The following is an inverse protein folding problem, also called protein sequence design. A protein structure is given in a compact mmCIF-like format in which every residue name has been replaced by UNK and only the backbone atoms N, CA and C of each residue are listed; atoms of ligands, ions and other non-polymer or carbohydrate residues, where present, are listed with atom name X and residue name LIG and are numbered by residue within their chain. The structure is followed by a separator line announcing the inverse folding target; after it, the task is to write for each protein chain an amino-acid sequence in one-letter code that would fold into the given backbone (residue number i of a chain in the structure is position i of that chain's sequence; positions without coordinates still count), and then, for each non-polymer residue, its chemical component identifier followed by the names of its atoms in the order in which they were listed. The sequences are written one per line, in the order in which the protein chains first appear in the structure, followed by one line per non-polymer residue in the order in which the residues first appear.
data_IF_745723861849
#
_entry.id   IF_745723861849
#
_cell.length_a   1.000
_cell.length_b   1.000
_cell.length_c   1.000
_cell.angle_alpha   90.00
_cell.angle_beta   90.00
_cell.angle_gamma   90.00
#
_symmetry.space_group_name_H-M   'P 1'
#
loop_
_entity.id
_entity.type
_entity.pdbx_description
1 polymer ?
#
# COMPACT_ATOMS: atom_id res chain seq x y z
N UNK A 1 25.79 6.28 2.70
CA UNK A 1 26.36 5.65 2.64
C UNK A 1 24.44 4.43 2.88
N UNK A 2 23.87 4.68 3.88
CA UNK A 2 22.67 4.03 3.49
C UNK A 2 21.53 3.87 2.11
N UNK A 3 21.99 5.41 1.81
CA UNK A 3 21.34 5.68 0.19
C UNK A 3 22.05 4.83 -0.52
N UNK A 4 23.51 4.50 -0.58
CA UNK A 4 24.17 3.37 -1.92
C UNK A 4 23.20 2.42 -1.75
N UNK A 5 23.28 1.77 -0.55
CA UNK A 5 23.27 0.51 -0.11
C UNK A 5 21.49 -0.01 -0.71
N UNK A 6 20.87 1.45 -0.39
CA UNK A 6 19.05 1.39 -1.01
C UNK A 6 18.70 1.08 -2.51
N UNK A 7 19.86 1.93 -3.21
CA UNK A 7 20.01 1.62 -4.56
C UNK A 7 20.45 0.43 -5.94
N UNK A 8 21.16 -0.37 -4.63
CA UNK A 8 21.23 -1.59 -4.99
C UNK A 8 20.26 -2.95 -4.22
N UNK A 9 19.52 -2.40 -3.35
CA UNK A 9 18.95 -3.30 -3.16
C UNK A 9 17.48 -3.70 -4.38
N UNK A 10 16.49 -5.12 -4.03
CA UNK A 10 15.99 -5.53 -5.10
C UNK A 10 14.50 -4.69 -4.47
N UNK A 11 14.29 -4.76 -3.21
CA UNK A 11 12.85 -4.27 -2.42
C UNK A 11 13.19 -2.98 -1.88
N UNK A 12 13.67 -1.84 -2.86
CA UNK A 12 13.82 -0.38 -2.43
C UNK A 12 13.27 0.35 -1.36
N UNK A 13 11.82 0.36 -1.95
CA UNK A 13 10.69 0.82 -1.47
C UNK A 13 9.93 0.01 0.13
N UNK A 14 9.86 -1.19 0.26
CA UNK A 14 9.84 -1.59 1.28
C UNK A 14 11.29 -1.24 2.47
N UNK A 15 12.37 -1.80 1.96
CA UNK A 15 13.24 -1.34 2.78
C UNK A 15 13.68 0.34 3.22
N UNK A 16 12.95 0.67 2.34
CA UNK A 16 12.99 2.27 2.85
C UNK A 16 12.02 2.62 4.29
N UNK A 17 10.17 1.67 3.74
CA UNK A 17 9.70 2.26 4.98
C UNK A 17 10.08 1.46 6.15
N UNK A 18 10.74 0.26 5.95
CA UNK A 18 11.18 -0.12 7.11
C UNK A 18 12.02 0.56 7.73
N UNK A 19 13.03 1.27 7.14
CA UNK A 19 13.99 2.36 7.51
C UNK A 19 13.35 3.45 7.82
N UNK A 20 12.26 4.09 7.68
CA UNK A 20 11.43 5.26 8.29
C UNK A 20 11.12 4.49 9.45
N UNK A 21 10.45 3.34 9.47
CA UNK A 21 9.84 2.91 10.79
C UNK A 21 10.70 2.83 12.05
N UNK A 22 11.65 2.04 11.87
CA UNK A 22 12.68 2.02 12.64
C UNK A 22 13.38 3.29 13.08
N UNK A 23 13.68 4.31 11.91
CA UNK A 23 14.01 5.77 12.90
C UNK A 23 12.93 6.40 13.46
N UNK A 24 11.85 6.52 13.00
CA UNK A 24 10.55 7.02 13.87
C UNK A 24 10.48 5.94 15.34
N UNK A 25 11.30 4.92 15.70
CA UNK A 25 11.09 4.67 16.82
C UNK A 25 12.48 4.64 17.98
N UNK A 26 13.46 5.14 16.90
CA UNK A 26 14.65 5.67 17.28
C UNK A 26 14.58 7.06 18.10
N UNK A 27 13.83 7.87 17.05
CA UNK A 27 13.40 9.14 17.46
C UNK A 27 12.56 9.16 19.07
N UNK A 28 11.57 8.21 19.45
CA UNK A 28 11.17 8.24 20.17
C UNK A 28 11.70 7.71 21.40
N UNK A 29 13.03 7.08 21.15
CA UNK A 29 13.93 6.30 22.54
C UNK A 29 15.07 7.12 22.55
N UNK A 30 15.48 8.52 21.53
CA UNK A 30 16.37 8.80 21.82
C UNK A 30 16.47 10.12 23.20
N UNK A 31 17.88 10.23 23.53
CA UNK A 31 17.65 11.50 24.28
C UNK A 31 18.21 12.96 23.73
N UNK A 32 18.13 13.88 23.73
CA UNK A 32 17.73 15.03 23.28
C UNK A 32 18.91 15.73 22.52
N UNK A 33 19.01 16.35 21.63
CA UNK A 33 18.12 16.88 20.45
C UNK A 33 18.49 17.33 19.27
N UNK A 34 19.40 17.15 18.86
CA UNK A 34 20.46 17.51 17.35
C UNK A 34 20.13 15.65 17.08
N UNK A 35 20.26 14.57 18.16
CA UNK A 35 20.04 13.40 17.49
C UNK A 35 18.55 13.20 17.20
N UNK A 36 17.78 13.86 17.55
CA UNK A 36 16.53 13.04 17.32
C UNK A 36 15.78 14.06 15.92
N UNK A 37 16.45 15.46 16.35
CA UNK A 37 16.37 16.28 14.35
C UNK A 37 17.14 15.65 13.57
N UNK A 38 18.11 14.68 13.49
CA UNK A 38 18.51 13.91 12.85
C UNK A 38 17.98 12.80 12.46
N UNK A 39 17.70 11.77 13.12
CA UNK A 39 16.35 10.94 13.37
C UNK A 39 14.96 11.48 12.38
N UNK A 40 14.36 12.40 12.71
CA UNK A 40 13.46 12.73 12.03
C UNK A 40 13.77 13.19 10.37
N UNK A 41 14.70 14.02 10.46
CA UNK A 41 15.63 14.38 9.14
C UNK A 41 15.54 13.01 7.81
N UNK A 42 16.06 11.87 8.49
CA UNK A 42 16.44 10.78 7.86
C UNK A 42 15.20 9.80 7.70
N UNK A 43 14.11 10.12 8.72
CA UNK A 43 13.07 9.38 8.44
C UNK A 43 12.10 9.81 6.89
N UNK A 44 11.91 11.72 7.42
CA UNK A 44 11.63 12.75 5.76
C UNK A 44 12.01 12.13 4.98
N UNK A 45 13.50 11.41 4.74
CA UNK A 45 14.02 11.31 3.76
C UNK A 45 13.97 10.18 2.89
N UNK A 46 13.44 9.20 4.15
CA UNK A 46 13.06 7.92 3.61
C UNK A 46 11.88 7.98 2.92
N UNK A 47 10.81 8.42 3.95
CA UNK A 47 9.41 8.74 3.17
C UNK A 47 9.39 9.36 1.60
N UNK A 48 10.21 10.68 1.59
CA UNK A 48 10.14 11.34 0.05
C UNK A 48 10.39 10.80 -0.84
N UNK A 49 11.22 9.52 -0.56
CA UNK A 49 12.15 8.50 -1.61
C UNK A 49 11.03 7.45 -1.64
N UNK A 50 10.48 7.32 -0.45
CA UNK A 50 9.60 5.78 -1.06
C UNK A 50 8.35 6.51 -2.20
N UNK A 51 8.03 7.44 -1.77
CA UNK A 51 7.06 8.54 -2.53
C UNK A 51 7.65 8.50 -4.00
N UNK A 52 8.40 9.24 -4.25
CA UNK A 52 8.81 9.14 -5.12
C UNK A 52 9.49 8.02 -5.96
N UNK A 53 10.11 6.80 -5.94
CA UNK A 53 9.52 5.41 -6.41
C UNK A 53 8.61 5.13 -6.98
N UNK A 54 7.10 5.30 -5.62
CA UNK A 54 6.47 4.88 -5.91
C UNK A 54 5.51 5.47 -7.41
N UNK A 55 5.70 7.03 -7.20
CA UNK A 55 5.23 7.79 -8.33
C UNK A 55 5.49 7.80 -9.52
N UNK A 56 7.41 7.09 -9.81
CA UNK A 56 7.62 6.86 -11.13
C UNK A 56 7.22 5.52 -11.35
N UNK A 57 7.37 4.79 -10.73
CA UNK A 57 6.50 3.01 -10.88
C UNK A 57 4.71 4.00 -11.44
N UNK A 58 4.14 4.19 -10.77
CA UNK A 58 2.58 4.50 -11.29
C UNK A 58 2.51 5.10 -12.80
N UNK A 59 3.62 6.20 -12.95
CA UNK A 59 3.39 6.94 -14.02
C UNK A 59 4.13 5.99 -15.43
N UNK A 60 4.72 4.78 -15.28
CA UNK A 60 5.19 3.87 -16.13
C UNK A 60 4.16 2.90 -16.17
N UNK A 61 3.58 1.99 -15.06
CA UNK A 61 2.59 0.91 -15.27
C UNK A 61 1.81 0.77 -13.53
N UNK A 62 0.63 1.57 -13.71
CA UNK A 62 0.29 1.62 -12.74
C UNK A 62 -0.31 0.47 -11.73
N UNK A 63 -0.71 -0.97 -12.75
CA UNK A 63 -0.77 -2.62 -12.49
C UNK A 63 0.51 -3.11 -12.03
N UNK A 64 1.63 -2.50 -12.30
CA UNK A 64 3.16 -3.13 -11.61
C UNK A 64 3.59 -2.29 -10.43
N UNK A 65 3.02 -0.97 -10.20
CA UNK A 65 3.06 -0.52 -8.78
C UNK A 65 2.16 -0.99 -8.03
N UNK A 66 0.95 -1.57 -8.61
CA UNK A 66 0.07 -2.11 -7.40
C UNK A 66 0.63 -3.32 -7.02
N UNK A 67 1.25 -4.29 -7.69
CA UNK A 67 1.92 -5.36 -7.29
C UNK A 67 2.80 -5.14 -6.41
N UNK A 68 3.77 -4.09 -6.81
CA UNK A 68 5.04 -3.60 -6.15
C UNK A 68 4.28 -3.38 -4.31
N UNK A 69 3.21 -2.80 -4.31
CA UNK A 69 2.33 -2.24 -2.97
C UNK A 69 2.10 -3.58 -2.18
N UNK A 70 1.27 -4.65 -2.89
CA UNK A 70 0.77 -5.55 -2.15
C UNK A 70 1.61 -7.21 -2.09
N UNK A 71 2.51 -6.89 -2.78
CA UNK A 71 3.76 -8.31 -2.51
C UNK A 71 3.73 -8.24 -1.41
N UNK A 72 4.25 -10.07 -0.99
CA UNK A 72 4.95 -10.47 0.05
C UNK A 72 6.54 -10.25 0.27
N UNK A 73 6.84 -9.78 0.83
CA UNK A 73 8.24 -9.43 0.60
C UNK A 73 9.15 -10.97 1.76
N UNK A 74 9.23 -11.87 1.40
CA UNK A 74 10.08 -12.82 2.28
C UNK A 74 11.24 -12.68 3.23
N UNK A 75 11.90 -11.79 2.70
CA UNK A 75 13.35 -11.22 3.23
C UNK A 75 12.69 -10.47 4.39
N UNK A 76 11.67 -10.16 4.75
CA UNK A 76 11.26 -9.02 5.87
C UNK A 76 9.92 -9.74 6.44
N UNK A 77 10.01 -11.50 6.78
CA UNK A 77 9.17 -11.79 7.54
C UNK A 77 7.56 -12.28 6.71
N UNK A 78 7.68 -12.00 5.43
CA UNK A 78 6.37 -12.00 4.64
C UNK A 78 5.69 -10.62 5.20
N UNK A 79 5.67 -9.77 5.24
CA UNK A 79 5.10 -8.83 5.27
C UNK A 79 5.22 -7.76 3.93
N UNK A 80 4.19 -6.91 3.61
CA UNK A 80 3.59 -6.28 2.65
C UNK A 80 4.09 -4.92 2.77
N UNK A 81 4.43 -3.96 1.36
CA UNK A 81 5.00 -2.66 1.81
C UNK A 81 3.35 -1.70 2.19
N UNK A 82 2.55 -2.18 1.83
CA UNK A 82 1.24 -1.63 2.47
C UNK A 82 1.04 -1.93 4.27
N UNK A 83 1.73 -2.70 4.58
CA UNK A 83 1.86 -3.26 6.14
C UNK A 83 2.28 -2.18 6.91
N UNK A 84 3.83 -2.43 6.04
CA UNK A 84 5.03 -1.71 6.67
C UNK A 84 4.56 0.16 6.57
N UNK A 85 4.08 0.15 5.74
CA UNK A 85 3.91 1.55 6.00
C UNK A 85 2.36 1.90 6.86
N UNK A 86 1.87 1.35 7.03
CA UNK A 86 0.90 1.40 8.22
C UNK A 86 1.45 1.58 9.35
N UNK A 87 2.17 0.51 9.63
CA UNK A 87 2.77 0.34 10.59
C UNK A 87 4.25 1.88 11.44
N UNK A 88 4.48 1.83 10.44
CA UNK A 88 5.57 3.55 9.91
C UNK A 88 4.45 4.76 9.93
N UNK A 89 3.36 4.63 10.29
CA UNK A 89 2.47 5.67 10.04
C UNK A 89 2.99 6.60 8.94
N UNK A 90 3.00 6.71 7.77
CA UNK A 90 3.42 7.38 6.62
C UNK A 90 2.28 7.86 6.05
N UNK A 91 1.70 8.83 6.50
CA UNK A 91 0.30 8.86 6.14
C UNK A 91 0.52 9.41 4.63
N UNK A 92 1.75 10.03 4.14
CA UNK A 92 1.54 10.71 3.12
C UNK A 92 2.23 9.45 1.76
N UNK A 93 2.96 8.26 2.14
CA UNK A 93 2.87 7.29 1.29
C UNK A 93 1.32 6.65 1.41
N UNK A 94 0.50 6.04 2.09
CA UNK A 94 -0.86 6.08 1.70
C UNK A 94 -1.97 6.78 1.24
N UNK A 95 -1.45 7.98 1.41
CA UNK A 95 -2.79 8.67 0.29
C UNK A 95 -2.14 8.79 -1.22
N UNK A 96 -1.03 8.02 -1.33
CA UNK A 96 -0.80 7.64 -2.84
C UNK A 96 -2.38 7.00 -3.66
N UNK A 97 -2.53 7.34 -4.62
CA UNK A 97 -3.86 6.46 -5.76
C UNK A 97 -3.22 5.30 -5.61
N UNK A 98 -2.20 4.65 -5.79
CA UNK A 98 -1.96 3.31 -6.24
C UNK A 98 -2.24 2.71 -4.41
N UNK A 99 -2.12 3.42 -3.30
CA UNK A 99 -2.47 2.88 -2.31
C UNK A 99 -3.83 2.54 -1.83
N UNK A 100 -4.19 4.04 -2.35
CA UNK A 100 -5.84 4.10 -2.20
C UNK A 100 -6.66 3.05 -2.89
N UNK A 101 -6.21 3.13 -4.31
CA UNK A 101 -6.90 2.02 -4.67
C UNK A 101 -6.50 0.58 -4.44
N UNK A 102 -5.40 0.08 -4.18
CA UNK A 102 -5.07 -1.30 -3.04
C UNK A 102 -6.04 -1.60 -2.20
N UNK A 103 -6.24 -0.47 -1.06
CA UNK A 103 -7.07 -0.81 -0.04
C UNK A 103 -8.31 -0.82 -0.72
N UNK A 104 -9.17 0.28 -1.36
CA UNK A 104 -10.51 -0.01 -1.96
C UNK A 104 -10.88 -1.35 -2.62
N UNK A 105 -9.19 -1.89 -3.82
CA UNK A 105 -9.59 -3.19 -3.78
C UNK A 105 -9.50 -4.64 -2.95
N UNK A 106 -9.05 -4.11 -1.74
CA UNK A 106 -9.16 -5.13 -0.80
C UNK A 106 -10.57 -5.61 0.07
N UNK A 107 -10.73 -4.15 0.48
CA UNK A 107 -12.28 -3.78 0.83
C UNK A 107 -13.19 -4.49 -0.09
N UNK A 108 -12.99 -4.01 -1.45
CA UNK A 108 -14.35 -5.01 -1.97
C UNK A 108 -13.94 -5.74 -2.85
N UNK A 109 -12.97 -6.91 -2.53
CA UNK A 109 -12.69 -7.39 -2.91
C UNK A 109 -13.03 -8.21 -3.96
N UNK A 110 -14.42 -8.54 -4.81
CA UNK A 110 -14.69 -9.13 -6.05
C UNK A 110 -16.02 -8.05 -6.69
N UNK A 111 -16.34 -7.13 -5.76
CA UNK A 111 -17.23 -6.21 -6.39
C UNK A 111 -16.90 -5.62 -6.79
N UNK A 112 -17.25 -5.00 -8.46
CA UNK A 112 -17.03 -3.56 -9.27
C UNK A 112 -17.43 -2.60 -8.60
N UNK A 113 -16.80 -2.01 -7.79
CA UNK A 113 -17.10 -0.42 -7.51
C UNK A 113 -16.15 0.47 -8.66
N UNK A 114 -16.94 0.16 -9.93
CA UNK A 114 -16.54 1.17 -10.77
C UNK A 114 -17.00 2.45 -10.63
N UNK A 115 -16.28 3.87 -10.10
CA UNK A 115 -16.89 5.16 -10.03
C UNK A 115 -18.03 5.47 -10.22
N UNK A 116 -18.87 5.51 -9.52
CA UNK A 116 -20.21 6.33 -9.64
C UNK A 116 -21.22 6.03 -10.40
N UNK A 117 -21.47 4.37 -10.43
CA UNK A 117 -22.59 3.88 -11.10
C UNK A 117 -23.53 3.24 -10.07
N UNK A 118 -24.89 4.69 -10.38
CA UNK A 118 -25.75 4.96 -9.31
C UNK A 118 -26.37 3.34 -9.52
N UNK A 119 -26.44 2.19 -9.99
CA UNK A 119 -27.04 0.97 -9.91
C UNK A 119 -26.34 0.04 -8.82
N UNK A 120 -24.75 -0.17 -8.67
CA UNK A 120 -24.28 -0.51 -7.48
C UNK A 120 -24.56 0.40 -6.15
N UNK A 121 -24.90 1.35 -6.06
CA UNK A 121 -25.12 1.84 -4.88
C UNK A 121 -26.18 1.46 -4.34
N UNK A 122 -27.27 1.68 -5.00
CA UNK A 122 -28.98 0.54 -4.84
C UNK A 122 -29.08 -0.75 -5.00
N UNK A 123 -28.20 -1.48 -5.53
CA UNK A 123 -28.27 -3.04 -5.65
C UNK A 123 -27.47 -3.66 -4.32
N UNK A 124 -26.14 -2.89 -3.99
CA UNK A 124 -25.61 -3.48 -2.80
C UNK A 124 -26.67 -3.77 -1.21
N UNK A 125 -27.16 -2.41 -0.99
CA UNK A 125 -28.10 -2.93 0.04
C UNK A 125 -29.27 -3.61 -0.32
N UNK A 126 -29.86 -3.19 -1.64
CA UNK A 126 -30.94 -4.57 -1.54
C UNK A 126 -30.64 -5.73 -1.62
N UNK A 127 -29.32 -6.18 -2.14
CA UNK A 127 -28.54 -7.67 -2.40
C UNK A 127 -28.49 -7.93 -0.36
N UNK A 128 -27.72 -7.36 0.36
CA UNK A 128 -28.05 -7.44 1.81
C UNK A 128 -29.40 -7.35 2.20
N UNK A 129 -30.21 -6.79 2.02
CA UNK A 129 -31.75 -6.97 2.64
C UNK A 129 -32.61 -8.07 1.85
N UNK A 130 -32.52 -8.66 1.09
CA UNK A 130 -33.08 -9.78 0.54
C UNK A 130 -32.50 -11.13 0.39
N UNK A 131 -31.15 -11.17 0.77
CA UNK A 131 -30.86 -12.47 2.01
C UNK A 131 -29.69 -13.23 1.21
N UNK A 132 -29.69 -12.34 0.19
CA UNK A 132 -28.78 -12.73 -1.23
C UNK A 132 -28.99 -13.39 -2.49
N UNK A 133 -30.25 -13.55 -2.76
CA UNK A 133 -31.23 -14.56 -3.67
C UNK A 133 -30.93 -13.75 -5.08
N UNK A 134 -31.22 -12.20 -5.04
CA UNK A 134 -30.49 -11.51 -6.15
C UNK A 134 -29.02 -10.87 -6.21
N UNK A 135 -28.36 -11.36 -5.57
CA UNK A 135 -26.93 -10.77 -5.48
C UNK A 135 -26.15 -11.58 -7.06
N UNK A 136 -26.40 -12.49 -7.51
CA UNK A 136 -26.32 -13.01 -8.48
C UNK A 136 -26.34 -12.74 -9.80
N UNK A 137 -27.50 -11.51 -9.92
CA UNK A 137 -28.23 -11.21 -11.04
C UNK A 137 -27.70 -9.48 -11.38
N UNK A 138 -27.35 -9.44 -10.02
CA UNK A 138 -27.41 -7.37 -10.18
C UNK A 138 -26.13 -7.15 -9.67
N UNK A 139 -25.32 -7.57 -9.06
CA UNK A 139 -23.89 -7.82 -8.93
C UNK A 139 -23.25 -7.72 -10.16
N UNK A 140 -22.85 -7.07 -10.53
CA UNK A 140 -21.34 -7.21 -12.04
C UNK A 140 -20.07 -7.86 -10.82
N UNK A 141 -19.85 -8.97 -10.61
CA UNK A 141 -18.47 -9.57 -10.27
C UNK A 141 -17.24 -9.34 -11.40
N UNK A 142 -16.45 -8.66 -10.96
CA UNK A 142 -14.73 -8.88 -11.77
C UNK A 142 -14.44 -9.96 -11.61
N UNK A 143 -14.24 -11.10 -13.05
CA UNK A 143 -13.13 -11.63 -12.87
C UNK A 143 -12.14 -10.67 -13.28
N UNK A 144 -11.58 -10.53 -12.08
CA UNK A 144 -9.87 -10.48 -11.51
C UNK A 144 -9.60 -11.67 -12.11
N UNK A 145 -8.38 -11.17 -13.48
CA UNK A 145 -7.10 -12.22 -13.87
C UNK A 145 -6.56 -12.15 -12.27
N UNK A 146 -6.72 -13.02 -11.46
CA UNK A 146 -5.89 -13.38 -10.09
C UNK A 146 -4.06 -13.26 -10.86
N UNK A 147 -3.87 -11.97 -10.68
CA UNK A 147 -2.88 -11.31 -9.91
C UNK A 147 -2.04 -11.89 -8.95
N UNK A 148 -1.60 -13.42 -9.01
CA UNK A 148 -1.02 -14.36 -9.08
C UNK A 148 -0.32 -14.28 -7.66
N UNK A 149 -1.55 -14.16 -6.77
CA UNK A 149 -1.32 -14.35 -5.09
C UNK A 149 -1.05 -15.04 -4.97
N UNK A 150 -0.19 -16.25 -5.38
CA UNK A 150 0.44 -17.20 -4.89
C UNK A 150 1.35 -17.84 -5.67
N UNK A 151 2.67 -17.95 -4.53
CA UNK A 151 3.84 -18.21 -4.92
C UNK A 151 5.01 -17.79 -5.85
N UNK A 152 5.77 -17.10 -5.30
CA UNK A 152 7.08 -17.47 -5.29
C UNK A 152 7.69 -16.67 -4.05
#
# INVERSE_FOLDING_TARGET
MAQVFLSHMKYQICAALIATKILKEYYHKAPYGDLKDTYEKNAKYFEEYTIACIKQYEKYNTDQAFQIVLQRIKLYGNVTCLQVAADAQDKLFIATPCCAQAMNNIWCHNIHLKQSNKRNEIAVPIAIFLLGLLALFLVTYRYLPLVRIYYY
#
